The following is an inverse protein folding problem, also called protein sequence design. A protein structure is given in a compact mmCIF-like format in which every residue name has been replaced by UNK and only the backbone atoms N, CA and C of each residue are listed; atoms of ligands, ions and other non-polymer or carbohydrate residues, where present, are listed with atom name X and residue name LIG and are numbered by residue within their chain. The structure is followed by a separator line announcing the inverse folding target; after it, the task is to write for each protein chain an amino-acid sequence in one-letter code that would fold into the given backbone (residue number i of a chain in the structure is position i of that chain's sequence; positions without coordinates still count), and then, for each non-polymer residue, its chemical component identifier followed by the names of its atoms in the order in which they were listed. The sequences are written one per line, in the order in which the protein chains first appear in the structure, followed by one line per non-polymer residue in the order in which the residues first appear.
data_IF_649134564159
#
_entry.id   IF_649134564159
#
_cell.length_a   1.000
_cell.length_b   1.000
_cell.length_c   1.000
_cell.angle_alpha   90.00
_cell.angle_beta   90.00
_cell.angle_gamma   90.00
#
_symmetry.space_group_name_H-M   'P 1'
#
loop_
_entity.id
_entity.type
_entity.pdbx_description
1 polymer ?
#
# COMPACT_ATOMS: atom_id res chain seq x y z
N UNK A 1 5.75 -8.63 -8.69
CA UNK A 1 6.93 -9.69 -8.19
C UNK A 1 7.96 -9.13 -6.85
N UNK A 2 8.45 -8.68 -7.04
CA UNK A 2 9.24 -8.17 -5.34
C UNK A 2 7.90 -8.09 -4.11
N UNK A 3 6.46 -7.68 -4.54
CA UNK A 3 5.99 -7.70 -3.22
C UNK A 3 5.34 -8.57 -3.00
N UNK A 4 4.96 -9.94 -4.01
CA UNK A 4 4.79 -11.22 -3.89
C UNK A 4 5.92 -11.81 -2.98
N UNK A 5 6.93 -11.94 -3.48
CA UNK A 5 8.36 -12.09 -2.57
C UNK A 5 8.46 -11.79 -1.13
N UNK A 6 8.22 -10.64 -1.34
CA UNK A 6 8.35 -9.93 0.41
C UNK A 6 7.08 -10.52 1.57
N UNK A 7 6.27 -10.58 0.55
CA UNK A 7 4.66 -10.88 1.42
C UNK A 7 4.95 -12.65 1.43
N UNK A 8 5.57 -13.43 0.78
CA UNK A 8 5.94 -15.28 0.94
C UNK A 8 6.85 -15.16 1.84
N UNK A 9 7.94 -14.34 1.87
CA UNK A 9 9.01 -14.42 3.02
C UNK A 9 8.68 -13.90 4.19
N UNK A 10 7.31 -13.09 4.45
CA UNK A 10 7.20 -12.88 5.94
C UNK A 10 5.48 -13.27 5.88
N UNK A 11 5.43 -14.74 5.50
CA UNK A 11 3.97 -14.84 5.49
C UNK A 11 3.33 -15.12 6.57
N UNK A 12 4.04 -15.35 7.99
CA UNK A 12 3.95 -15.46 9.09
C UNK A 12 3.28 -13.86 9.55
N UNK A 13 3.45 -13.06 9.37
CA UNK A 13 3.70 -11.56 9.88
C UNK A 13 2.04 -11.01 8.90
N UNK A 14 1.48 -11.68 7.63
CA UNK A 14 0.31 -10.97 7.02
C UNK A 14 -0.37 -11.69 6.62
N UNK A 15 -0.47 -13.33 7.05
CA UNK A 15 -1.61 -14.21 6.96
C UNK A 15 -3.05 -13.94 7.20
N UNK A 16 -2.59 -13.22 8.57
CA UNK A 16 -3.94 -12.47 9.59
C UNK A 16 -4.87 -11.22 9.05
N UNK A 17 -4.28 -10.97 7.83
CA UNK A 17 -4.43 -10.18 7.29
C UNK A 17 -5.38 -10.09 5.71
N UNK A 18 -5.38 -11.42 5.84
CA UNK A 18 -5.82 -11.72 4.40
C UNK A 18 -7.43 -12.64 4.21
N UNK A 19 -7.93 -11.54 3.49
CA UNK A 19 -9.46 -11.72 3.90
C UNK A 19 -9.80 -13.24 3.22
N UNK A 20 -10.65 -14.00 3.56
CA UNK A 20 -11.36 -15.35 3.01
C UNK A 20 -10.88 -16.56 3.27
N UNK A 21 -9.95 -16.70 4.74
CA UNK A 21 -9.07 -17.69 4.60
C UNK A 21 -8.52 -18.57 3.58
N UNK A 22 -7.83 -17.91 2.67
CA UNK A 22 -6.99 -17.71 1.41
C UNK A 22 -5.38 -17.72 2.07
N UNK A 23 -4.71 -18.71 1.83
CA UNK A 23 -3.33 -18.61 2.23
C UNK A 23 -2.69 -17.45 1.27
N UNK A 24 -1.07 -17.30 1.85
CA UNK A 24 -0.62 -15.96 1.45
C UNK A 24 -0.19 -16.09 -0.01
N UNK A 25 0.35 -17.89 -0.75
CA UNK A 25 0.09 -18.25 -1.45
C UNK A 25 -0.85 -17.73 -2.96
N UNK A 26 -2.13 -18.18 -2.29
CA UNK A 26 -3.59 -17.55 -2.93
C UNK A 26 -3.12 -16.66 -3.28
N UNK A 27 -3.46 -15.43 -2.03
CA UNK A 27 -3.65 -14.34 -2.50
C UNK A 27 -2.74 -13.22 -3.18
N UNK A 28 -1.05 -13.61 -3.57
CA UNK A 28 -0.11 -13.30 -3.87
C UNK A 28 -0.23 -13.76 -5.55
N UNK A 29 -1.28 -15.33 -5.69
CA UNK A 29 -1.35 -15.44 -7.12
C UNK A 29 -2.56 -14.72 -7.41
N UNK A 30 -3.80 -14.73 -6.76
CA UNK A 30 -4.68 -13.85 -7.23
C UNK A 30 -4.72 -12.40 -7.04
N UNK A 31 -4.37 -11.84 -6.15
CA UNK A 31 -4.31 -10.21 -6.20
C UNK A 31 -3.09 -9.49 -6.47
N UNK A 32 -1.90 -10.05 -6.00
CA UNK A 32 -0.63 -9.61 -6.51
C UNK A 32 -0.01 -9.48 -7.93
N UNK A 33 0.05 -11.01 -8.31
CA UNK A 33 1.30 -11.44 -9.57
C UNK A 33 0.16 -10.90 -10.90
N UNK A 34 -1.02 -10.93 -11.01
CA UNK A 34 -1.88 -10.73 -12.06
C UNK A 34 -1.92 -9.03 -12.44
N UNK A 35 -1.55 -9.09 -13.60
CA UNK A 35 -1.52 -7.62 -14.52
C UNK A 35 -3.05 -6.80 -14.17
N UNK A 36 -3.18 -5.51 -14.00
CA UNK A 36 -4.45 -4.59 -14.29
C UNK A 36 -5.43 -5.11 -13.18
N UNK A 37 -4.86 -5.72 -12.00
CA UNK A 37 -4.92 -5.54 -10.62
C UNK A 37 -4.77 -4.54 -9.59
N UNK A 38 -5.81 -3.88 -8.72
CA UNK A 38 -6.08 -2.87 -7.87
C UNK A 38 -4.80 -3.25 -6.85
N UNK A 39 -4.00 -2.54 -6.29
CA UNK A 39 -3.66 -2.50 -5.10
C UNK A 39 -3.92 -1.98 -3.97
N UNK A 40 -4.31 -3.17 -2.82
CA UNK A 40 -5.11 -2.70 -1.78
C UNK A 40 -3.70 -2.21 -0.78
N UNK A 41 -4.56 -2.13 0.79
CA UNK A 41 -3.10 -1.31 1.68
C UNK A 41 -2.28 -2.52 1.83
N UNK A 42 -2.56 -4.00 2.01
CA UNK A 42 -1.50 -4.84 2.18
C UNK A 42 -0.69 -4.93 1.22
N UNK A 43 -0.64 -4.73 -0.41
CA UNK A 43 0.13 -4.80 -1.14
C UNK A 43 0.84 -3.49 -1.15
N UNK A 44 0.49 -2.07 -0.50
CA UNK A 44 1.10 -0.82 -0.43
C UNK A 44 1.86 -1.37 0.81
N UNK A 45 1.77 -2.11 1.69
CA UNK A 45 2.58 -2.15 2.85
C UNK A 45 4.10 -3.06 2.62
N UNK A 46 3.10 -4.24 1.67
CA UNK A 46 4.54 -5.24 1.38
C UNK A 46 5.52 -4.52 0.62
N UNK A 47 5.30 -3.82 -0.42
CA UNK A 47 5.49 -2.98 -1.75
C UNK A 47 6.52 -1.92 -1.03
N UNK A 48 6.38 -0.96 0.21
CA UNK A 48 7.33 0.21 0.57
C UNK A 48 8.02 -0.68 1.20
N UNK A 49 7.81 -1.65 2.43
CA UNK A 49 8.45 -2.42 3.37
C UNK A 49 9.63 -2.94 1.79
N UNK A 50 9.38 -3.81 1.74
CA UNK A 50 10.56 -4.09 0.24
C UNK A 50 11.36 -3.92 -0.21
N UNK A 51 11.04 -2.34 -0.98
CA UNK A 51 11.72 -1.32 -1.72
C UNK A 51 12.46 -0.24 -0.32
N UNK A 52 12.00 -0.41 0.54
CA UNK A 52 12.51 0.23 2.12
C UNK A 52 12.24 1.43 1.67
N UNK A 53 11.15 2.07 1.15
CA UNK A 53 10.87 3.63 1.16
C UNK A 53 9.77 4.00 1.93
N UNK A 54 9.85 4.82 2.63
CA UNK A 54 8.19 5.67 3.32
C UNK A 54 7.67 6.27 1.98
N UNK A 55 6.68 6.37 2.03
CA UNK A 55 5.22 7.08 1.17
C UNK A 55 4.43 7.46 1.93
N UNK A 56 3.60 9.08 1.53
CA UNK A 56 2.46 9.12 1.92
C UNK A 56 1.20 9.12 1.03
N UNK A 57 0.29 8.79 1.02
CA UNK A 57 -1.25 9.04 0.33
C UNK A 57 -1.81 9.93 1.12
N UNK A 58 -2.82 10.68 0.32
CA UNK A 58 -3.15 11.89 0.62
C UNK A 58 -4.71 11.37 0.29
N UNK A 59 -5.80 11.29 0.89
CA UNK A 59 -7.12 11.14 -0.02
C UNK A 59 -8.05 12.23 0.00
N UNK A 60 -8.39 12.56 -1.76
CA UNK A 60 -9.14 12.96 -1.74
C UNK A 60 -10.57 12.37 -1.70
N UNK A 61 -10.91 13.10 -0.34
CA UNK A 61 -12.43 12.92 0.37
C UNK A 61 -12.92 14.22 0.27
N UNK A 62 -14.47 14.74 -0.31
CA UNK A 62 -14.73 15.94 -0.58
C UNK A 62 -15.58 16.36 0.75
N UNK A 63 -15.51 15.23 1.37
CA UNK A 63 -16.58 15.14 2.57
C UNK A 63 -16.17 15.63 4.20
N UNK A 64 -15.24 15.65 4.65
CA UNK A 64 -14.61 15.19 5.99
C UNK A 64 -13.25 15.58 6.51
N UNK A 65 -12.69 16.92 5.61
CA UNK A 65 -11.22 17.48 6.01
C UNK A 65 -11.29 18.88 6.16
N UNK A 66 -11.94 19.37 7.33
CA UNK A 66 -11.60 20.64 8.47
C UNK A 66 -10.20 20.98 7.96
N UNK A 67 -9.66 20.44 8.19
CA UNK A 67 -7.93 21.04 8.41
C UNK A 67 -6.74 19.96 7.72
N UNK A 68 -6.49 20.08 6.59
CA UNK A 68 -5.89 19.66 5.87
C UNK A 68 -5.77 17.68 4.92
N UNK A 69 -6.70 17.77 4.86
CA UNK A 69 -7.50 16.17 4.15
C UNK A 69 -7.32 14.87 4.74
N UNK A 70 -7.76 13.50 4.25
CA UNK A 70 -6.85 12.73 5.01
C UNK A 70 -5.29 12.18 4.56
N UNK A 71 -4.64 11.56 5.15
CA UNK A 71 -3.73 11.55 4.31
C UNK A 71 -3.26 9.77 5.70
N UNK A 72 -2.68 9.18 5.13
CA UNK A 72 -1.87 8.08 5.29
C UNK A 72 -0.53 7.92 5.22
N UNK A 73 0.58 7.54 6.15
CA UNK A 73 1.73 7.27 6.42
C UNK A 73 1.99 6.17 6.13
N UNK A 74 2.65 5.45 5.21
CA UNK A 74 3.27 4.04 4.96
C UNK A 74 5.06 4.34 5.60
N UNK A 75 5.41 4.27 6.70
CA UNK A 75 6.57 4.41 7.92
C UNK A 75 7.74 3.46 7.39
N UNK A 76 8.44 3.46 6.67
CA UNK A 76 9.88 1.96 6.90
C UNK A 76 11.12 2.77 7.85
N UNK A 77 11.37 2.06 8.84
CA UNK A 77 12.34 2.22 9.18
C UNK A 77 12.21 3.89 9.99
N UNK A 78 11.39 4.10 10.49
CA UNK A 78 10.99 5.30 11.16
C UNK A 78 11.34 6.53 9.99
N UNK A 79 11.63 6.59 8.70
CA UNK A 79 11.90 7.49 8.00
C UNK A 79 10.78 8.26 7.45
N UNK A 80 10.76 9.57 7.31
CA UNK A 80 9.60 10.33 6.97
C UNK A 80 9.37 10.15 5.26
N UNK A 81 8.65 10.10 5.02
CA UNK A 81 7.92 9.62 3.62
C UNK A 81 8.90 11.54 2.85
N UNK A 82 9.19 10.93 1.36
CA UNK A 82 9.60 11.74 0.83
C UNK A 82 9.12 11.90 -0.52
N UNK A 83 7.65 10.55 -0.87
CA UNK A 83 7.36 10.73 -1.82
C UNK A 83 5.95 10.78 -1.34
N UNK A 84 4.92 11.38 -2.49
CA UNK A 84 3.60 11.87 -2.06
C UNK A 84 2.91 11.18 -3.04
N UNK A 85 1.47 10.68 -3.09
CA UNK A 85 0.54 10.56 -3.66
C UNK A 85 -0.67 11.03 -3.44
N UNK A 86 -1.14 11.22 -4.46
CA UNK A 86 -2.72 11.94 -3.95
C UNK A 86 -3.50 10.28 -4.57
N UNK A 87 -4.71 9.99 -4.17
CA UNK A 87 -5.33 8.75 -3.99
C UNK A 87 -7.03 9.17 -4.04
N UNK A 88 -7.47 9.16 -5.79
CA UNK A 88 -8.69 9.09 -5.97
C UNK A 88 -9.00 8.09 -6.47
N UNK A 89 -10.86 7.58 -6.10
CA UNK A 89 -11.45 6.29 -6.07
C UNK A 89 -10.61 5.81 -7.59
N UNK A 90 -10.57 4.35 -7.30
CA UNK A 90 -9.61 3.95 -8.01
C UNK A 90 -8.14 4.39 -8.96
N UNK A 91 -7.55 5.10 -8.63
CA UNK A 91 -6.71 5.66 -9.12
C UNK A 91 -5.74 6.52 -8.29
N UNK A 92 -3.85 6.64 -8.59
CA UNK A 92 -3.07 7.12 -7.67
C UNK A 92 -2.41 8.29 -8.64
N UNK A 93 -1.87 9.23 -8.76
CA UNK A 93 -1.10 10.26 -9.31
C UNK A 93 0.01 10.74 -8.04
N UNK A 94 1.20 10.94 -8.82
CA UNK A 94 2.14 11.49 -7.99
C UNK A 94 2.15 13.05 -7.71
N UNK A 95 2.35 13.60 -6.32
CA UNK A 95 2.26 14.91 -5.75
C UNK A 95 3.29 15.21 -5.51
N UNK A 96 3.93 16.32 -5.96
CA UNK A 96 4.89 17.45 -5.33
C UNK A 96 4.72 18.14 -4.04
N UNK A 97 5.51 18.27 -3.10
CA UNK A 97 5.42 19.72 -2.55
C UNK A 97 6.25 20.93 -2.83
N UNK A 98 5.53 22.37 -3.08
CA UNK A 98 5.65 22.97 -3.30
C UNK A 98 7.07 24.06 -2.15
#
# INVERSE_FOLDING_TARGET
LITSGYLRENAADYEGFIDGGRTIEQFCQCEIEPMFKDCDHLAIIALTNAIGISIRIEYMDRTAALHHGWFYDFIVDKKLPRHFFLYRPGHYDIIYKA
#
